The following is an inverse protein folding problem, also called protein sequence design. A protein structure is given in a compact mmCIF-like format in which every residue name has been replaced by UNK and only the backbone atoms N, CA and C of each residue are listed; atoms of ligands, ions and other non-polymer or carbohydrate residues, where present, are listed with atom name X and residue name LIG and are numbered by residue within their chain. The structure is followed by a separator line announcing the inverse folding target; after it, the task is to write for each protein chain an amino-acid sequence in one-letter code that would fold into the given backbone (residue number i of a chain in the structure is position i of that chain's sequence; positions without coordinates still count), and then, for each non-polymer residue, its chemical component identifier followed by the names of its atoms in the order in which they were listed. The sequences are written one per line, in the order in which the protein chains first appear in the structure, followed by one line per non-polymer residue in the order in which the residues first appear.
data_IF_082853004535
#
_entry.id   IF_082853004535
#
_cell.length_a   1.000
_cell.length_b   1.000
_cell.length_c   1.000
_cell.angle_alpha   90.00
_cell.angle_beta   90.00
_cell.angle_gamma   90.00
#
_symmetry.space_group_name_H-M   'P 1'
#
loop_
_entity.id
_entity.type
_entity.pdbx_description
1 polymer ?
#
# COMPACT_ATOMS: atom_id res chain seq x y z
N UNK A 1 6.49 7.45 6.92
CA UNK A 1 7.06 8.25 7.22
C UNK A 1 6.59 8.72 8.71
N UNK A 2 6.92 9.03 9.50
CA UNK A 2 6.55 9.37 10.78
C UNK A 2 7.34 10.96 11.21
N UNK A 3 6.37 12.03 11.23
CA UNK A 3 7.05 13.24 11.48
C UNK A 3 5.45 14.06 12.28
N UNK A 4 6.34 14.83 13.23
CA UNK A 4 5.10 15.74 14.44
C UNK A 4 4.23 14.05 14.97
N UNK A 5 3.03 14.69 14.61
CA UNK A 5 1.72 13.77 15.14
C UNK A 5 1.57 12.81 13.49
N UNK A 6 1.87 13.31 12.65
CA UNK A 6 1.40 12.17 11.35
C UNK A 6 2.31 11.04 10.78
N UNK A 7 1.78 9.98 10.38
CA UNK A 7 2.13 9.14 10.42
C UNK A 7 1.69 8.95 8.34
N UNK A 8 2.28 9.25 7.51
CA UNK A 8 2.26 8.73 6.47
C UNK A 8 2.70 7.16 5.84
N UNK A 9 1.60 6.59 5.29
CA UNK A 9 2.20 5.16 4.13
C UNK A 9 1.87 5.23 2.96
N UNK A 10 2.51 4.92 2.13
CA UNK A 10 2.72 4.67 0.73
C UNK A 10 3.09 3.11 0.75
N UNK A 11 1.79 2.26 -0.58
CA UNK A 11 2.32 1.13 -0.90
C UNK A 11 2.04 1.22 -2.24
N UNK A 12 3.19 0.38 -2.65
CA UNK A 12 3.55 0.41 -4.39
C UNK A 12 3.60 -1.18 -4.65
N UNK A 13 2.24 -1.79 -5.22
CA UNK A 13 2.09 -3.42 -5.35
C UNK A 13 1.93 -3.50 -7.34
N UNK A 14 2.55 -4.46 -7.86
CA UNK A 14 2.16 -5.46 -8.60
C UNK A 14 0.40 -5.86 -8.58
N UNK A 15 -0.53 -5.49 -9.31
CA UNK A 15 -1.73 -5.41 -9.42
C UNK A 15 -2.19 -7.17 -8.90
N UNK A 16 -1.19 -8.05 -9.41
CA UNK A 16 -1.48 -9.34 -9.50
C UNK A 16 -1.27 -9.85 -7.65
N UNK A 17 -0.09 -9.26 -7.12
CA UNK A 17 -0.25 -9.25 -5.32
C UNK A 17 -1.24 -9.07 -4.90
N UNK A 18 -2.33 -7.89 -5.33
CA UNK A 18 -3.29 -7.73 -4.47
C UNK A 18 -4.66 -8.70 -4.86
N UNK A 19 -4.74 -8.25 -6.34
CA UNK A 19 -5.67 -8.76 -7.17
C UNK A 19 -6.08 -10.26 -7.72
N UNK A 20 -4.63 -11.01 -8.05
CA UNK A 20 -4.13 -12.76 -8.25
C UNK A 20 -4.31 -12.46 -9.82
N UNK A 21 -4.79 -11.42 -10.51
CA UNK A 21 -4.56 -11.49 -12.08
C UNK A 21 -3.27 -10.38 -12.34
N UNK A 22 -3.24 -10.39 -13.96
CA UNK A 22 -1.73 -9.30 -14.66
C UNK A 22 -3.09 -8.77 -15.52
N UNK A 23 -4.00 -9.28 -15.96
CA UNK A 23 -4.89 -8.60 -17.24
C UNK A 23 -5.72 -7.79 -16.32
N UNK A 24 -6.97 -6.87 -17.79
CA UNK A 24 -7.64 -6.18 -16.85
C UNK A 24 -8.99 -7.76 -16.70
N UNK A 25 -9.98 -6.74 -15.68
CA UNK A 25 -10.86 -7.96 -15.17
C UNK A 25 -11.84 -7.62 -16.35
N UNK A 26 -12.12 -8.61 -16.88
CA UNK A 26 -13.16 -9.07 -17.92
C UNK A 26 -14.33 -9.77 -17.49
N UNK A 27 -14.61 -10.54 -16.62
CA UNK A 27 -15.44 -10.73 -15.85
C UNK A 27 -16.19 -10.69 -14.13
N UNK A 28 -17.41 -10.76 -14.02
CA UNK A 28 -18.28 -9.97 -13.26
C UNK A 28 -16.88 -10.59 -11.36
N UNK A 29 -16.91 -11.72 -11.34
CA UNK A 29 -16.64 -12.52 -10.51
C UNK A 29 -14.69 -11.40 -10.52
N UNK A 30 -13.84 -11.25 -11.12
CA UNK A 30 -13.16 -10.69 -11.39
C UNK A 30 -13.04 -8.93 -11.29
N UNK A 31 -14.12 -8.51 -11.44
CA UNK A 31 -14.54 -7.04 -10.78
C UNK A 31 -15.30 -7.07 -9.49
N UNK A 32 -15.88 -8.04 -9.54
CA UNK A 32 -16.09 -8.34 -7.69
C UNK A 32 -14.98 -8.79 -6.77
N UNK A 33 -13.67 -9.34 -7.57
CA UNK A 33 -12.46 -9.08 -6.76
C UNK A 33 -11.34 -7.31 -6.52
N UNK A 34 -11.80 -6.89 -7.75
CA UNK A 34 -11.17 -5.80 -7.89
C UNK A 34 -12.08 -5.19 -6.60
N UNK A 35 -13.00 -4.48 -6.27
CA UNK A 35 -13.88 -4.22 -5.53
C UNK A 35 -13.54 -4.75 -4.09
N UNK A 36 -13.80 -5.86 -4.09
CA UNK A 36 -13.22 -6.17 -2.72
C UNK A 36 -11.69 -5.77 -2.36
N UNK A 37 -10.51 -5.59 -3.25
CA UNK A 37 -9.20 -5.46 -3.01
C UNK A 37 -9.60 -3.84 -2.65
N UNK A 38 -10.11 -3.21 -3.13
CA UNK A 38 -10.31 -1.73 -3.03
C UNK A 38 -11.19 -1.44 -1.52
N UNK A 39 -12.40 -2.52 -1.13
CA UNK A 39 -12.47 -1.82 0.35
C UNK A 39 -11.38 -2.58 1.13
N UNK A 40 -10.79 -3.52 1.03
CA UNK A 40 -9.51 -4.26 2.18
C UNK A 40 -8.55 -2.99 2.38
N UNK A 41 -7.90 -2.48 1.15
CA UNK A 41 -7.17 -1.74 1.20
C UNK A 41 -7.97 0.07 1.65
N UNK A 42 -8.88 0.05 2.01
CA UNK A 42 -9.36 1.27 2.29
C UNK A 42 -9.64 1.17 3.77
N UNK A 43 -9.25 0.24 4.63
CA UNK A 43 -9.27 -0.67 5.91
C UNK A 43 -7.68 -0.05 6.46
N UNK A 44 -7.30 1.06 6.21
CA UNK A 44 -6.00 1.68 6.80
C UNK A 44 -6.16 0.82 8.24
N UNK A 45 -6.56 1.06 9.34
CA UNK A 45 -6.74 1.07 10.47
C UNK A 45 -6.48 -0.57 10.78
N UNK A 46 -6.78 -1.58 10.24
CA UNK A 46 -6.83 -3.21 9.99
C UNK A 46 -5.47 -3.73 9.60
N UNK A 47 -5.63 -2.79 8.33
CA UNK A 47 -4.22 -3.16 7.71
C UNK A 47 -2.37 -2.54 8.52
N UNK A 48 -2.73 -1.67 9.23
CA UNK A 48 -1.68 -0.65 9.49
C UNK A 48 -1.57 -0.76 11.30
N UNK A 49 -0.69 -1.37 12.18
CA UNK A 49 -1.36 -0.74 13.39
C UNK A 49 0.68 -0.75 14.27
N UNK A 50 0.49 0.89 15.07
CA UNK A 50 1.42 1.23 15.89
C UNK A 50 1.55 0.45 17.32
N UNK A 51 2.58 0.39 18.09
CA UNK A 51 2.73 0.28 19.10
C UNK A 51 4.08 1.07 19.88
N UNK A 52 3.93 1.10 21.50
CA UNK A 52 2.49 1.22 22.22
C UNK A 52 1.69 2.10 21.59
N UNK A 53 2.01 3.22 21.24
CA UNK A 53 0.93 4.56 21.05
C UNK A 53 0.60 4.22 19.65
N UNK A 54 -1.35 4.19 19.62
CA UNK A 54 -1.78 4.30 18.63
C UNK A 54 -1.86 5.51 18.12
N UNK A 55 -2.16 5.25 16.63
CA UNK A 55 -2.49 6.27 15.63
C UNK A 55 -3.89 5.86 14.87
N UNK A 56 -4.96 6.70 14.47
CA UNK A 56 -6.06 6.71 13.52
C UNK A 56 -6.36 7.36 12.66
N UNK A 57 -6.64 6.69 11.49
CA UNK A 57 -6.32 6.64 9.95
C UNK A 57 -7.56 8.43 9.82
N UNK A 58 -6.62 9.06 9.36
CA UNK A 58 -7.13 10.40 8.61
C UNK A 58 -7.54 10.64 7.62
N UNK A 59 -7.05 9.51 6.74
CA UNK A 59 -7.44 9.76 5.35
C UNK A 59 -6.44 8.47 4.86
N UNK A 60 -7.13 8.58 3.41
CA UNK A 60 -6.70 7.35 2.62
C UNK A 60 -6.98 7.81 1.17
N UNK A 61 -6.06 7.67 -0.03
CA UNK A 61 -6.18 7.29 -1.62
C UNK A 61 -5.84 6.08 -2.14
N UNK A 62 -6.72 5.75 -2.90
CA UNK A 62 -6.35 4.32 -3.67
C UNK A 62 -6.09 4.45 -5.09
N UNK A 63 -5.32 4.22 -5.79
CA UNK A 63 -5.19 4.08 -7.15
C UNK A 63 -5.27 2.82 -7.92
N UNK A 64 -6.81 2.24 -8.22
CA UNK A 64 -6.74 1.14 -9.10
C UNK A 64 -7.04 1.47 -10.80
N UNK A 65 -6.89 2.84 -10.97
CA UNK A 65 -7.17 3.24 -12.57
C UNK A 65 -6.26 2.40 -13.98
N UNK A 66 -4.79 1.85 -13.09
CA UNK A 66 -4.16 1.01 -13.83
C UNK A 66 -5.13 -0.24 -14.15
N UNK A 67 -5.93 -0.53 -13.59
CA UNK A 67 -6.39 -1.47 -13.25
C UNK A 67 -8.27 -1.62 -13.81
N UNK A 68 -9.01 -1.08 -13.58
CA UNK A 68 -10.28 -0.51 -13.60
C UNK A 68 -10.73 0.57 -14.57
N UNK A 69 -11.77 0.31 -15.38
CA UNK A 69 -12.10 1.08 -16.39
C UNK A 69 -13.06 2.24 -16.39
N UNK A 70 -13.37 3.03 -15.01
CA UNK A 70 -14.86 3.84 -14.67
C UNK A 70 -13.93 5.22 -14.28
N UNK A 71 -13.38 5.58 -15.67
CA UNK A 71 -12.62 6.92 -15.47
C UNK A 71 -12.34 7.62 -16.82
N UNK A 72 -13.87 7.99 -17.43
CA UNK A 72 -13.31 9.31 -18.57
C UNK A 72 -13.15 9.12 -19.79
N UNK A 73 -13.61 9.46 -20.69
CA UNK A 73 -13.58 9.72 -21.85
C UNK A 73 -11.96 10.92 -21.99
N UNK A 74 -11.26 10.74 -22.78
CA UNK A 74 -10.05 11.54 -23.63
C UNK A 74 -8.84 11.95 -22.71
N UNK A 75 -8.01 11.41 -22.77
CA UNK A 75 -6.66 11.79 -23.19
C UNK A 75 -5.20 11.25 -24.05
N UNK A 76 -5.25 11.26 -25.10
CA UNK A 76 -3.93 11.33 -26.22
C UNK A 76 -3.44 12.48 -25.11
N UNK A 77 -1.68 12.26 -24.97
CA UNK A 77 -0.99 12.49 -25.01
C UNK A 77 0.17 12.27 -24.56
N UNK A 78 1.22 11.52 -25.50
CA UNK A 78 3.05 11.50 -25.15
C UNK A 78 3.02 11.53 -24.24
N UNK A 79 4.45 10.95 -23.89
CA UNK A 79 5.87 10.98 -23.05
C UNK A 79 6.67 9.60 -23.47
N UNK A 80 7.87 9.77 -24.48
CA UNK A 80 8.86 8.91 -24.13
C UNK A 80 9.79 7.92 -23.64
N UNK A 81 10.09 7.35 -24.70
CA UNK A 81 11.41 6.57 -25.16
C UNK A 81 12.10 6.12 -23.87
N UNK A 82 12.20 4.70 -23.02
CA UNK A 82 13.43 3.86 -22.75
C UNK A 82 13.02 2.32 -22.49
N UNK A 83 14.10 1.86 -23.40
CA UNK A 83 14.22 0.29 -23.57
C UNK A 83 14.66 -0.45 -22.26
N UNK A 84 14.08 -0.06 -21.48
CA UNK A 84 14.38 -0.81 -20.09
C UNK A 84 13.40 -2.50 -19.63
N UNK A 85 14.04 -3.53 -20.55
CA UNK A 85 13.23 -4.87 -19.69
C UNK A 85 12.64 -4.64 -18.52
N UNK A 86 11.63 -4.34 -18.43
CA UNK A 86 10.63 -4.14 -17.13
C UNK A 86 8.97 -4.86 -18.00
N UNK A 87 8.78 -5.83 -17.47
CA UNK A 87 7.61 -6.43 -17.75
C UNK A 87 5.98 -5.28 -16.94
N UNK A 88 5.37 -5.20 -17.71
CA UNK A 88 4.66 -3.97 -17.97
C UNK A 88 3.39 -4.88 -17.14
N UNK A 89 3.98 -4.71 -15.70
CA UNK A 89 2.76 -4.98 -14.70
C UNK A 89 2.19 -3.71 -14.23
N UNK A 90 0.96 -3.73 -14.87
CA UNK A 90 0.16 -2.98 -13.77
C UNK A 90 0.61 -2.92 -12.35
N UNK A 91 0.79 -1.65 -11.68
CA UNK A 91 0.16 -1.28 -10.63
C UNK A 91 -0.48 -0.36 -9.65
N UNK A 92 -0.99 -1.00 -8.84
CA UNK A 92 -1.66 -0.64 -7.84
C UNK A 92 -1.31 0.18 -6.48
N UNK A 93 -1.39 1.57 -6.48
CA UNK A 93 -0.98 2.89 -5.20
C UNK A 93 -2.35 2.83 -4.20
N UNK A 94 -1.36 3.07 -2.86
CA UNK A 94 -2.16 3.42 -2.10
C UNK A 94 -1.59 3.98 -1.13
N UNK A 95 -2.37 5.01 -0.49
CA UNK A 95 -1.59 6.71 0.41
C UNK A 95 -2.65 6.30 1.70
N UNK A 96 -2.23 6.29 2.75
CA UNK A 96 -3.13 6.48 4.31
C UNK A 96 -1.87 7.46 5.05
N UNK A 97 -2.81 8.30 5.84
CA UNK A 97 -2.29 9.27 6.59
C UNK A 97 -2.91 9.10 7.83
N UNK A 98 -2.16 8.82 8.68
CA UNK A 98 -2.99 8.61 10.24
C UNK A 98 -2.40 9.95 11.22
N UNK A 99 -3.08 10.18 11.80
CA UNK A 99 -2.57 10.90 13.50
C UNK A 99 -2.66 10.35 14.51
N UNK A 100 -1.27 10.40 15.19
CA UNK A 100 -0.93 9.87 16.33
C UNK A 100 -1.13 10.48 17.74
N UNK A 101 -1.72 10.36 18.44
CA UNK A 101 -2.08 11.36 19.95
C UNK A 101 -0.06 11.60 20.65
N UNK A 102 0.37 10.04 20.70
CA UNK A 102 1.87 10.23 21.47
C UNK A 102 2.81 9.79 20.15
N UNK A 103 3.46 10.87 19.24
CA UNK A 103 4.17 10.25 18.14
C UNK A 103 5.78 9.86 18.69
N UNK A 104 5.86 10.33 19.93
CA UNK A 104 7.16 10.41 20.28
C UNK A 104 7.49 8.74 21.08
N UNK A 105 5.77 7.91 21.28
CA UNK A 105 5.89 6.81 21.86
C UNK A 105 5.74 5.71 20.85
N UNK A 106 5.64 5.82 19.60
CA UNK A 106 5.74 5.29 18.86
C UNK A 106 7.24 4.20 18.58
N UNK A 107 7.02 2.98 18.77
CA UNK A 107 8.29 2.53 18.73
C UNK A 107 8.27 1.30 17.25
N UNK A 108 6.94 0.94 17.27
CA UNK A 108 6.76 -0.26 15.89
C UNK A 108 5.73 0.09 14.91
N UNK A 109 6.02 -0.31 14.24
CA UNK A 109 4.81 -0.56 13.55
C UNK A 109 4.65 -2.04 12.48
N UNK A 110 3.43 -2.77 12.93
CA UNK A 110 3.03 -3.96 12.28
C UNK A 110 1.88 -3.92 11.09
N UNK A 111 1.90 -4.97 10.50
CA UNK A 111 0.95 -4.58 8.82
C UNK A 111 0.43 -5.90 8.63
N UNK A 112 -0.89 -6.32 8.28
CA UNK A 112 -1.61 -7.07 8.17
C UNK A 112 -1.56 -7.39 6.81
N UNK A 113 -1.18 -6.68 5.80
CA UNK A 113 -1.04 -7.05 4.30
C UNK A 113 -0.77 -8.31 3.88
N UNK A 114 0.01 -8.94 4.00
CA UNK A 114 0.52 -10.07 3.72
C UNK A 114 -0.88 -11.52 3.84
N UNK A 115 -1.46 -11.38 4.91
CA UNK A 115 -2.57 -12.14 5.33
C UNK A 115 -4.11 -11.95 4.53
N UNK A 116 -4.18 -10.61 4.33
CA UNK A 116 -4.97 -9.85 3.69
C UNK A 116 -5.02 -10.46 2.25
N UNK A 117 -3.88 -9.86 1.77
CA UNK A 117 -3.48 -10.46 0.19
C UNK A 117 -1.90 -11.49 0.35
N UNK A 118 -2.25 -13.00 0.58
CA UNK A 118 -1.25 -13.90 -0.15
C UNK A 118 -0.82 -14.01 -1.01
N UNK A 119 -1.20 -12.72 -2.20
CA UNK A 119 -0.20 -12.91 -3.65
C UNK A 119 1.31 -12.06 -2.83
N UNK A 120 1.13 -11.14 -1.58
CA UNK A 120 2.16 -10.77 -1.29
C UNK A 120 3.10 -11.41 -0.38
N UNK A 121 4.13 -12.15 -0.94
CA UNK A 121 5.12 -13.38 -0.20
C UNK A 121 6.08 -12.33 0.77
N UNK A 122 6.56 -11.17 0.18
CA UNK A 122 7.60 -10.14 1.04
C UNK A 122 6.98 -8.90 0.56
N UNK A 123 7.32 -8.15 1.61
CA UNK A 123 7.10 -6.82 1.89
C UNK A 123 8.36 -5.79 1.95
N UNK A 124 9.02 -5.05 1.38
CA UNK A 124 10.01 -4.50 1.39
C UNK A 124 9.19 -3.32 1.53
N UNK A 125 9.95 -2.79 3.27
CA UNK A 125 9.47 -1.47 4.00
C UNK A 125 10.40 -0.62 3.88
N UNK A 126 10.66 0.68 3.78
CA UNK A 126 11.59 1.48 4.46
C UNK A 126 10.81 2.54 5.25
N UNK A 127 11.53 3.04 6.15
CA UNK A 127 10.75 4.45 6.85
C UNK A 127 11.63 5.32 7.54
N UNK A 128 11.04 6.45 7.68
CA UNK A 128 12.10 7.87 8.25
C UNK A 128 11.00 8.03 9.66
N UNK A 129 11.69 8.28 10.51
CA UNK A 129 11.06 8.52 12.24
C UNK A 129 12.07 9.20 12.71
N UNK A 130 11.60 10.94 12.88
CA UNK A 130 12.64 11.40 13.51
C UNK A 130 14.38 11.85 13.03
N UNK A 131 15.11 11.46 13.57
CA UNK A 131 16.14 11.24 13.25
C UNK A 131 17.42 9.84 12.75
N UNK A 132 16.19 8.68 12.33
CA UNK A 132 16.17 7.03 12.47
C UNK A 132 15.61 7.43 10.67
N UNK A 133 16.62 6.10 10.20
CA UNK A 133 15.63 5.75 9.07
C UNK A 133 16.41 4.36 8.76
N UNK A 134 15.26 3.57 8.24
CA UNK A 134 15.79 1.61 8.45
C UNK A 134 15.09 1.39 6.74
N UNK A 135 15.39 0.34 6.65
CA UNK A 135 14.71 -0.61 5.63
C UNK A 135 14.29 -2.44 5.94
N UNK A 136 14.14 -3.16 5.75
CA UNK A 136 13.45 -3.84 6.28
C UNK A 136 12.34 -4.91 5.49
N UNK A 137 12.65 -6.26 5.37
CA UNK A 137 12.24 -7.10 4.04
C UNK A 137 11.09 -8.29 5.46
N UNK A 138 9.67 -7.34 5.35
CA UNK A 138 8.97 -8.40 5.83
C UNK A 138 8.26 -9.59 4.95
N UNK A 139 7.75 -10.79 5.90
CA UNK A 139 6.97 -12.09 5.35
C UNK A 139 6.50 -12.48 6.12
N UNK A 140 5.86 -13.70 6.28
CA UNK A 140 5.24 -14.41 7.06
C UNK A 140 5.38 -14.75 8.40
N UNK A 141 6.44 -14.47 8.58
CA UNK A 141 7.36 -14.93 10.02
C UNK A 141 7.50 -13.53 10.84
N UNK A 142 7.69 -12.29 10.11
CA UNK A 142 8.19 -11.22 10.51
C UNK A 142 7.04 -9.83 9.66
N UNK A 143 6.17 -9.32 10.83
CA UNK A 143 4.92 -8.54 10.29
C UNK A 143 5.09 -7.16 10.70
N UNK A 144 6.11 -6.66 11.12
CA UNK A 144 6.62 -5.61 11.52
C UNK A 144 8.03 -4.96 11.12
N UNK A 145 7.86 -3.34 11.64
CA UNK A 145 9.55 -3.06 11.68
C UNK A 145 9.37 -2.14 12.95
N UNK A 146 10.96 -1.97 13.29
CA UNK A 146 10.79 -1.06 14.99
C UNK A 146 11.65 -0.09 14.32
N UNK A 147 10.39 1.18 14.78
CA UNK A 147 11.02 2.65 13.95
C UNK A 147 12.06 3.35 14.90
N UNK A 148 12.11 3.24 16.37
CA UNK A 148 12.87 4.13 17.30
C UNK A 148 13.99 2.41 18.23
#
# INVERSE_FOLDING_TARGET
MLEGSQLDIALLSPAANLVGFEHRPETDDQLAIVALTHRRLSEGEVLFQTEPASCHLAGHSIDLSTIDKHGEEESEEHHNESPSHSSSHREITAQYRFTCAEPDEVRALSTTLMAQFPGIRHLQVQWISGHRQGAATLDNGRTGVILR
#
